data_IF_400491548503
#
_entry.id   IF_400491548503
#
_cell.length_a   1.000
_cell.length_b   1.000
_cell.length_c   1.000
_cell.angle_alpha   90.00
_cell.angle_beta   90.00
_cell.angle_gamma   90.00
#
_symmetry.space_group_name_H-M   'P 1'
#
loop_
_entity.id
_entity.type
_entity.pdbx_description
1 polymer ?
#
# COMPACT_ATOMS: atom_id res chain seq x y z
N UNK A 1 -18.37 4.37 -8.33
CA UNK A 1 -17.67 4.31 -7.01
C UNK A 1 -16.65 3.21 -6.88
N UNK A 2 -15.53 3.61 -6.90
CA UNK A 2 -14.23 2.40 -6.46
C UNK A 2 -14.42 2.02 -4.98
N UNK A 3 -14.82 0.60 -4.99
CA UNK A 3 -14.91 -0.05 -4.08
C UNK A 3 -13.31 -0.63 -3.39
N UNK A 4 -13.06 0.62 -2.61
CA UNK A 4 -12.05 0.30 -2.14
C UNK A 4 -11.71 -0.80 -1.28
N UNK A 5 -10.34 -1.52 -1.72
CA UNK A 5 -10.68 -2.76 -1.74
C UNK A 5 -9.68 -2.96 0.21
N UNK A 6 -10.71 -3.23 0.98
CA UNK A 6 -9.75 -3.37 2.21
C UNK A 6 -8.68 -3.73 2.59
N UNK A 7 -7.68 -3.62 3.35
CA UNK A 7 -6.98 -4.59 3.34
C UNK A 7 -6.46 -5.51 3.93
N UNK A 8 -6.54 -6.76 3.90
CA UNK A 8 -6.64 -7.97 4.85
C UNK A 8 -6.88 -7.99 6.31
N UNK A 9 -5.23 -6.98 6.72
CA UNK A 9 -5.08 -6.79 7.99
C UNK A 9 -5.71 -5.44 8.31
N UNK A 10 -6.44 -5.33 9.91
CA UNK A 10 -7.09 -4.26 9.86
C UNK A 10 -5.84 -2.98 10.56
N UNK A 11 -4.86 -3.52 11.04
CA UNK A 11 -4.04 -2.45 11.47
C UNK A 11 -3.61 -1.69 9.97
N UNK A 12 -3.16 -2.57 9.30
CA UNK A 12 -2.46 -1.76 7.36
C UNK A 12 -3.89 -1.19 7.63
N UNK A 13 -4.71 -1.45 7.00
CA UNK A 13 -6.29 -0.89 6.24
C UNK A 13 -6.06 0.26 7.25
N UNK A 14 -5.72 0.84 8.58
CA UNK A 14 -5.48 2.24 9.46
C UNK A 14 -4.53 2.98 8.95
N UNK A 15 -3.32 2.09 8.65
CA UNK A 15 -2.20 2.99 8.37
C UNK A 15 -2.52 3.59 7.14
N UNK A 16 -2.69 2.77 5.97
CA UNK A 16 -3.25 2.97 4.36
C UNK A 16 -4.38 4.16 4.70
N UNK A 17 -4.84 4.17 5.58
CA UNK A 17 -5.91 5.76 5.40
C UNK A 17 -5.43 6.65 6.51
N UNK A 18 -4.54 6.91 6.57
CA UNK A 18 -3.69 7.91 7.24
C UNK A 18 -2.76 8.27 5.68
N UNK A 19 -2.73 7.29 5.01
CA UNK A 19 -1.80 7.88 4.08
C UNK A 19 -2.21 9.18 2.99
N UNK A 20 -1.39 9.99 2.12
CA UNK A 20 -1.96 10.77 1.43
C UNK A 20 -2.67 9.68 0.42
N UNK A 21 -3.51 10.25 -1.10
CA UNK A 21 -4.01 9.73 -1.55
C UNK A 21 -3.32 8.82 -2.81
N UNK A 22 -2.40 9.74 -3.04
CA UNK A 22 -1.49 9.19 -4.26
C UNK A 22 -0.18 7.68 -3.75
N UNK A 23 -0.03 8.03 -2.36
CA UNK A 23 0.54 6.75 -1.51
C UNK A 23 -0.86 5.65 -1.60
N UNK A 24 -2.06 5.79 -1.42
CA UNK A 24 -3.00 4.41 -1.31
C UNK A 24 -3.49 4.02 -2.27
N UNK A 25 -3.42 5.10 -3.28
CA UNK A 25 -3.63 4.35 -4.89
C UNK A 25 -2.39 3.37 -5.51
N UNK A 26 -1.42 3.83 -4.83
CA UNK A 26 -0.14 2.85 -5.25
C UNK A 26 -0.27 1.76 -4.36
N UNK A 27 -0.24 1.75 -3.35
CA UNK A 27 -0.78 0.58 -2.20
C UNK A 27 -1.56 -0.44 -3.09
N UNK A 28 -2.76 0.21 -3.05
CA UNK A 28 -3.73 -0.88 -3.66
C UNK A 28 -3.24 -1.23 -4.74
N UNK A 29 -2.96 -0.53 -5.84
CA UNK A 29 -2.36 -1.10 -7.01
C UNK A 29 -1.38 -1.91 -7.45
N UNK A 30 0.07 -1.88 -6.21
CA UNK A 30 1.03 -2.80 -5.44
C UNK A 30 0.43 -4.37 -5.66
N UNK A 31 -0.31 -4.28 -4.57
CA UNK A 31 -1.19 -5.00 -3.65
C UNK A 31 -1.79 -6.09 -4.67
N UNK A 32 -2.82 -4.93 -5.81
CA UNK A 32 -2.93 -5.87 -6.04
C UNK A 32 -2.72 -7.08 -7.72
N UNK A 33 -1.05 -6.14 -8.28
CA UNK A 33 -0.22 -6.76 -9.29
C UNK A 33 0.71 -7.98 -8.50
N UNK A 34 0.76 -7.88 -7.13
CA UNK A 34 1.38 -9.01 -6.02
C UNK A 34 0.71 -10.27 -6.22
N UNK A 35 -0.71 -9.85 -6.10
CA UNK A 35 -2.06 -10.96 -5.24
C UNK A 35 -1.91 -11.40 -7.22
N UNK A 36 -2.15 -11.17 -8.19
CA UNK A 36 -2.44 -11.35 -9.34
C UNK A 36 -1.44 -11.56 -10.27
N UNK A 37 -0.70 -10.86 -10.69
CA UNK A 37 0.79 -11.35 -11.19
C UNK A 37 1.96 -11.97 -10.83
N UNK A 38 2.36 -12.13 -9.02
CA UNK A 38 2.82 -12.51 -8.92
C UNK A 38 2.17 -13.86 -8.02
N UNK A 39 1.47 -13.79 -8.01
CA UNK A 39 0.30 -15.28 -7.52
C UNK A 39 0.70 -14.99 -5.86
N UNK A 40 0.83 -13.97 -5.42
CA UNK A 40 0.94 -13.85 -4.08
C UNK A 40 -0.33 -14.01 -2.83
N UNK A 41 -0.47 -14.89 -1.71
CA UNK A 41 -1.53 -14.53 -0.63
C UNK A 41 -1.78 -12.81 -0.46
N UNK A 42 -3.21 -12.25 -0.47
CA UNK A 42 -3.15 -11.39 0.04
C UNK A 42 -2.70 -10.24 0.91
N UNK A 43 -2.31 -10.79 1.95
CA UNK A 43 -1.61 -10.71 2.76
C UNK A 43 -0.43 -10.20 2.67
N UNK A 44 0.15 -11.03 2.19
CA UNK A 44 1.60 -10.92 1.52
C UNK A 44 1.68 -10.05 0.36
N UNK A 45 1.07 -9.93 -0.32
CA UNK A 45 0.74 -9.09 -1.39
C UNK A 45 0.89 -7.59 -1.28
N UNK A 46 -0.32 -7.37 0.22
CA UNK A 46 -0.43 -6.09 0.96
C UNK A 46 0.91 -6.09 1.71
N UNK A 47 1.86 -6.60 2.83
CA UNK A 47 2.86 -6.64 3.44
C UNK A 47 3.78 -5.88 2.32
N UNK A 48 4.02 -7.22 1.10
CA UNK A 48 4.88 -6.06 0.15
C UNK A 48 4.92 -4.96 -0.57
N UNK A 49 3.66 -4.72 -0.92
CA UNK A 49 3.14 -3.48 -1.06
C UNK A 49 3.30 -2.30 -0.36
N UNK A 50 3.19 -2.44 0.82
CA UNK A 50 3.35 -1.52 1.85
C UNK A 50 4.91 -1.38 2.56
N UNK A 51 5.85 -2.08 2.28
CA UNK A 51 7.37 -2.01 2.17
C UNK A 51 7.61 -1.07 1.20
N UNK A 52 7.21 -0.67 -0.13
CA UNK A 52 7.68 -0.13 -0.92
C UNK A 52 6.77 1.28 -1.06
N UNK A 53 5.61 1.19 -0.06
CA UNK A 53 4.74 2.39 0.25
C UNK A 53 5.75 3.64 0.77
N UNK A 54 6.07 2.38 1.91
CA UNK A 54 6.66 2.95 3.24
C UNK A 54 8.13 4.07 2.41
N UNK A 55 8.80 3.11 1.64
CA UNK A 55 9.60 3.41 0.99
C UNK A 55 9.96 4.61 0.08
N UNK A 56 8.36 5.17 -0.65
CA UNK A 56 8.30 6.01 -1.73
C UNK A 56 8.05 7.30 -0.57
N UNK A 57 7.11 6.99 0.47
CA UNK A 57 7.05 8.38 1.42
C UNK A 57 8.00 8.78 2.03
N UNK A 58 9.24 7.81 2.75
CA UNK A 58 10.49 8.08 3.36
C UNK A 58 11.25 8.96 1.69
N UNK A 59 11.08 8.85 0.53
CA UNK A 59 11.73 9.73 -0.52
C UNK A 59 11.17 10.75 -0.98
N UNK A 60 9.77 10.85 -0.34
CA UNK A 60 8.80 12.00 -0.72
C UNK A 60 8.95 12.97 0.34
N UNK A 61 9.43 12.68 1.70
CA UNK A 61 9.50 13.75 2.76
C UNK A 61 10.55 14.25 2.69
N UNK A 62 10.28 15.72 2.14
CA UNK A 62 11.41 16.13 2.42
C UNK A 62 12.53 16.10 3.38
N UNK A 63 13.56 15.76 3.68
CA UNK A 63 14.48 15.80 4.40
C UNK A 63 14.71 17.47 5.13
N UNK A 64 14.49 17.31 6.50
CA UNK A 64 14.46 18.75 6.90
C UNK A 64 16.39 19.09 6.95
N UNK A 65 16.71 19.98 6.66
CA UNK A 65 17.54 20.32 6.00
C UNK A 65 18.63 20.57 7.29
#
# INVERSE_FOLDING_TARGET
MSQYVTPSNPELAKLVKSLPQWAREYFEERAGILEYEANFPRPQAEELAWGEVQSLIDRHSPKPK
#
